data_IF_564484159809
#
_entry.id   IF_564484159809
#
_cell.length_a   1.000
_cell.length_b   1.000
_cell.length_c   1.000
_cell.angle_alpha   90.00
_cell.angle_beta   90.00
_cell.angle_gamma   90.00
#
_symmetry.space_group_name_H-M   'P 1'
#
loop_
_entity.id
_entity.type
_entity.pdbx_description
1 polymer ?
#
# COMPACT_ATOMS: atom_id res chain seq x y z
N UNK A 1 -17.79 -25.72 -0.44
CA UNK A 1 -16.20 -26.32 -0.07
C UNK A 1 -15.40 -24.79 -0.15
N UNK A 2 -15.67 -23.85 0.89
CA UNK A 2 -14.92 -22.67 0.73
C UNK A 2 -13.78 -23.02 1.21
N UNK A 3 -12.69 -22.59 0.77
CA UNK A 3 -11.49 -22.03 1.10
C UNK A 3 -11.64 -21.16 1.99
N UNK A 4 -11.17 -21.71 3.42
CA UNK A 4 -10.49 -20.35 4.43
C UNK A 4 -9.33 -20.11 4.43
N UNK A 5 -9.01 -19.22 3.43
CA UNK A 5 -7.86 -18.76 3.20
C UNK A 5 -7.31 -18.32 4.81
N UNK A 6 -6.21 -18.89 5.08
CA UNK A 6 -5.76 -18.45 6.13
C UNK A 6 -5.83 -16.85 6.60
N UNK A 7 -6.32 -16.73 7.61
CA UNK A 7 -6.03 -14.74 8.48
C UNK A 7 -4.87 -14.49 8.21
N UNK A 8 -4.51 -13.73 7.20
CA UNK A 8 -3.06 -13.41 7.32
C UNK A 8 -2.82 -13.00 8.76
N UNK A 9 -1.77 -13.04 9.26
CA UNK A 9 -1.10 -13.01 10.30
C UNK A 9 -0.15 -11.70 10.14
N UNK A 10 -1.69 -10.81 9.84
CA UNK A 10 -0.95 -9.17 9.63
C UNK A 10 0.19 -9.26 11.28
N UNK A 11 1.52 -9.31 10.62
CA UNK A 11 2.13 -8.20 11.56
C UNK A 11 1.29 -7.29 12.11
N UNK A 12 1.42 -6.85 13.22
CA UNK A 12 0.92 -5.49 13.26
C UNK A 12 1.80 -4.22 12.51
N UNK A 13 1.20 -3.45 11.87
CA UNK A 13 1.16 -2.11 10.64
C UNK A 13 1.74 -1.30 12.47
N UNK A 14 3.35 -1.10 12.31
CA UNK A 14 3.50 -0.27 13.58
C UNK A 14 2.77 1.07 13.86
N UNK A 15 2.19 1.22 15.08
CA UNK A 15 0.96 2.18 14.71
C UNK A 15 1.48 3.69 14.30
N UNK A 16 2.17 4.07 14.53
CA UNK A 16 3.24 5.38 13.55
C UNK A 16 4.41 4.81 12.86
N UNK A 17 4.54 5.68 11.94
CA UNK A 17 6.03 6.11 11.20
C UNK A 17 6.39 7.11 11.75
N UNK A 18 7.27 7.64 11.79
CA UNK A 18 8.52 8.82 11.55
C UNK A 18 9.09 9.00 10.28
N UNK A 19 8.40 9.70 9.42
CA UNK A 19 8.54 10.40 8.43
C UNK A 19 9.22 11.44 8.67
N UNK A 20 11.34 11.49 7.92
CA UNK A 20 12.21 12.39 7.84
C UNK A 20 12.46 12.91 7.08
N UNK A 21 12.40 13.57 6.78
CA UNK A 21 12.84 14.79 5.64
C UNK A 21 13.40 16.25 5.75
N UNK A 22 14.01 16.80 4.32
CA UNK A 22 14.89 17.53 4.50
C UNK A 22 13.38 18.93 4.15
N UNK A 23 13.05 19.79 4.19
CA UNK A 23 12.14 21.37 3.50
C UNK A 23 12.69 22.40 3.67
N UNK A 24 13.04 23.43 2.95
CA UNK A 24 13.51 24.62 3.13
C UNK A 24 14.64 24.69 3.49
N UNK A 25 15.78 23.39 3.79
CA UNK A 25 16.74 23.51 4.44
C UNK A 25 17.03 23.00 5.59
N UNK A 26 15.81 22.41 6.51
CA UNK A 26 15.36 21.89 7.46
C UNK A 26 15.29 21.11 7.87
N UNK A 27 15.76 20.34 8.64
CA UNK A 27 15.09 18.67 9.01
C UNK A 27 13.44 18.59 9.48
N UNK A 28 12.59 17.97 9.13
CA UNK A 28 11.25 17.11 9.78
C UNK A 28 11.17 16.19 10.10
N UNK A 29 10.09 16.34 11.20
CA UNK A 29 9.78 14.84 11.57
C UNK A 29 7.99 14.79 12.11
N UNK A 30 7.74 14.05 11.02
CA UNK A 30 6.46 14.03 11.21
C UNK A 30 5.64 12.52 11.66
N UNK A 31 4.65 12.60 12.07
CA UNK A 31 3.89 10.89 12.37
C UNK A 31 3.09 11.01 11.55
N UNK A 32 3.41 9.73 10.73
CA UNK A 32 2.98 9.28 9.28
C UNK A 32 2.10 7.27 10.09
N UNK A 33 1.34 7.23 8.65
CA UNK A 33 0.68 5.81 8.60
C UNK A 33 1.50 5.22 7.37
N UNK A 34 2.02 4.19 6.83
CA UNK A 34 2.61 3.48 6.15
C UNK A 34 1.21 2.19 5.83
N UNK A 35 0.73 2.14 4.59
CA UNK A 35 -0.27 1.42 3.75
C UNK A 35 0.76 0.29 2.94
N UNK A 36 -0.03 -0.94 2.81
CA UNK A 36 0.69 -2.08 2.04
C UNK A 36 -0.81 -2.22 1.36
N UNK A 37 -0.59 -2.21 0.15
CA UNK A 37 -2.33 -2.48 -0.61
C UNK A 37 -1.43 -3.53 -1.36
N UNK A 38 -1.99 -4.67 -1.55
CA UNK A 38 -1.73 -5.74 -2.87
C UNK A 38 -3.46 -5.89 -3.26
N UNK A 39 -2.63 -5.59 -4.76
CA UNK A 39 -4.20 -4.98 -6.17
C UNK A 39 -3.37 -5.48 -7.37
N UNK A 40 -4.32 -5.36 -8.26
CA UNK A 40 -3.45 -5.77 -9.58
C UNK A 40 -3.26 -4.64 -10.20
N UNK A 41 -2.02 -4.89 -11.08
CA UNK A 41 -1.22 -3.83 -12.00
C UNK A 41 -2.54 -2.49 -12.43
N UNK A 42 -3.39 -3.27 -13.02
CA UNK A 42 -4.12 -2.23 -13.40
C UNK A 42 -5.32 -1.01 -12.72
N UNK A 43 -5.29 -1.50 -10.83
CA UNK A 43 -5.77 -1.15 -9.80
C UNK A 43 -5.01 -0.37 -9.48
N UNK A 44 -3.91 -0.83 -9.58
CA UNK A 44 -2.75 0.15 -9.26
C UNK A 44 -2.58 1.36 -9.98
N UNK A 45 -2.61 1.40 -11.06
CA UNK A 45 -2.59 2.54 -11.84
C UNK A 45 -3.90 3.50 -11.32
N UNK A 46 -5.13 2.94 -10.96
CA UNK A 46 -5.93 3.58 -11.43
C UNK A 46 -6.14 4.13 -9.31
N UNK A 47 -5.48 3.92 -8.66
CA UNK A 47 -5.18 3.96 -7.16
C UNK A 47 -3.63 5.33 -7.18
N UNK A 48 -2.90 5.38 -8.09
CA UNK A 48 -2.49 5.98 -8.20
C UNK A 48 -2.11 7.21 -8.90
N UNK A 49 -3.54 7.51 -9.26
CA UNK A 49 -3.82 8.78 -10.17
C UNK A 49 -5.24 9.33 -8.99
N UNK A 50 -5.82 8.62 -8.45
CA UNK A 50 -7.03 8.76 -7.14
C UNK A 50 -6.58 9.79 -6.07
N UNK A 51 -5.59 9.29 -5.58
CA UNK A 51 -4.85 9.10 -4.47
C UNK A 51 -4.44 10.72 -4.13
N UNK A 52 -3.89 11.38 -4.98
CA UNK A 52 -3.49 12.21 -5.49
C UNK A 52 -4.93 13.39 -5.10
N UNK A 53 -5.81 12.99 -5.59
CA UNK A 53 -7.01 13.69 -5.86
C UNK A 53 -7.73 13.88 -4.49
N UNK A 54 -7.58 13.04 -3.85
CA UNK A 54 -8.34 12.96 -2.12
C UNK A 54 -7.72 12.74 -0.87
N UNK A 55 -6.04 12.72 -1.43
CA UNK A 55 -5.17 12.94 0.26
C UNK A 55 -5.39 14.08 0.63
N UNK A 56 -5.25 14.59 2.05
CA UNK A 56 -5.10 15.79 2.35
C UNK A 56 -3.71 16.80 2.13
N UNK A 57 -2.50 16.13 2.08
CA UNK A 57 -1.53 16.36 1.99
C UNK A 57 -0.93 17.06 0.37
N UNK A 58 -0.17 17.98 0.02
CA UNK A 58 -0.11 18.60 -1.15
C UNK A 58 0.68 17.35 -2.33
N UNK A 59 1.63 16.75 -1.86
CA UNK A 59 2.19 15.47 -2.53
C UNK A 59 2.06 13.93 -1.57
N UNK A 60 1.04 13.43 -1.91
CA UNK A 60 1.05 12.21 -1.02
C UNK A 60 2.67 11.29 -2.07
N UNK A 61 3.00 10.46 -0.63
CA UNK A 61 3.95 9.53 -1.29
C UNK A 61 3.26 8.28 -2.07
N UNK A 62 3.38 7.54 -3.32
CA UNK A 62 2.58 6.45 -4.16
C UNK A 62 3.88 5.88 -4.79
N UNK A 63 4.30 4.69 -4.23
CA UNK A 63 5.09 3.76 -4.69
C UNK A 63 4.42 2.39 -4.79
N UNK A 64 4.51 2.36 -6.22
CA UNK A 64 4.26 0.98 -6.73
C UNK A 64 5.11 -0.40 -7.10
N UNK A 65 5.44 -1.41 -6.33
CA UNK A 65 6.03 -2.50 -6.37
C UNK A 65 5.72 -3.65 -7.43
N UNK A 66 6.18 -4.41 -8.46
CA UNK A 66 5.24 -5.62 -8.64
C UNK A 66 6.00 -6.48 -7.80
N UNK A 67 4.91 -7.69 -7.91
CA UNK A 67 5.51 -8.96 -7.13
C UNK A 67 5.39 -9.67 -8.11
N UNK A 68 6.78 -10.48 -8.13
CA UNK A 68 7.23 -10.81 -9.13
C UNK A 68 7.13 -12.86 -9.05
N UNK A 69 6.90 -13.15 -7.77
CA UNK A 69 6.72 -14.37 -7.37
C UNK A 69 5.81 -14.57 -5.62
N UNK A 70 5.22 -15.88 -5.62
CA UNK A 70 4.59 -16.12 -4.86
C UNK A 70 3.37 -17.18 -5.06
N UNK A 71 2.69 -18.16 -4.07
CA UNK A 71 2.02 -18.62 -3.77
C UNK A 71 1.22 -19.08 -4.76
N UNK A 72 0.59 -19.52 -6.12
CA UNK A 72 -0.27 -19.02 -7.45
C UNK A 72 -1.81 -18.81 -6.70
N UNK A 73 -2.10 -19.59 -5.86
CA UNK A 73 -3.40 -19.97 -5.14
C UNK A 73 -3.96 -18.26 -4.71
N UNK A 74 -2.95 -17.78 -3.84
CA UNK A 74 -3.31 -16.78 -3.35
C UNK A 74 -2.99 -15.44 -4.34
N UNK A 75 -2.29 -15.02 -4.97
CA UNK A 75 -2.17 -13.94 -6.36
C UNK A 75 -3.21 -13.96 -7.17
N UNK A 76 -3.87 -15.19 -7.37
CA UNK A 76 -4.79 -15.54 -7.98
C UNK A 76 -6.26 -14.81 -7.54
N UNK A 77 -6.01 -15.30 -5.85
CA UNK A 77 -7.05 -14.95 -4.87
C UNK A 77 -7.29 -13.18 -5.26
N UNK A 78 -5.55 -12.30 -4.58
CA UNK A 78 -5.72 -11.36 -4.90
C UNK A 78 -6.39 -10.68 -6.33
N UNK A 79 -6.17 -11.47 -7.49
CA UNK A 79 -7.11 -10.94 -8.41
C UNK A 79 -7.91 -10.82 -8.57
N UNK A 80 -8.51 -11.78 -8.27
CA UNK A 80 -10.34 -12.17 -7.85
C UNK A 80 -11.09 -11.58 -6.87
N UNK A 81 -10.13 -10.60 -5.95
CA UNK A 81 -10.85 -9.74 -4.96
C UNK A 81 -10.57 -8.53 -5.65
N UNK A 82 -9.59 -7.92 -6.70
CA UNK A 82 -9.70 -6.84 -6.75
C UNK A 82 -9.77 -6.47 -8.58
N UNK A 83 -10.25 -7.62 -8.97
CA UNK A 83 -10.33 -6.96 -10.35
C UNK A 83 -11.83 -6.85 -10.74
#
# INVERSE_FOLDING_TARGET
MGTRYPRQQLRPIPDQATAVYRWKGEIYHDTEWQLWIKTTDERAKQLASWIPEHHSGDLPEVITLPITGGLPAYLDWITDETS
#
